data_IF_359729949225
#
_entry.id   IF_359729949225
#
_cell.length_a   1.000
_cell.length_b   1.000
_cell.length_c   1.000
_cell.angle_alpha   90.00
_cell.angle_beta   90.00
_cell.angle_gamma   90.00
#
_symmetry.space_group_name_H-M   'P 1'
#
loop_
_entity.id
_entity.type
_entity.pdbx_description
1 polymer ?
#
# COMPACT_ATOMS: atom_id res chain seq x y z
N UNK A 1 13.86 33.18 31.45
CA UNK A 1 12.58 32.71 31.83
C UNK A 1 11.40 33.26 30.73
N UNK A 2 10.52 32.15 30.31
CA UNK A 2 9.30 31.95 29.67
C UNK A 2 8.60 33.01 30.25
N UNK A 3 7.96 34.28 29.26
CA UNK A 3 7.39 34.67 29.99
C UNK A 3 5.33 34.41 30.13
N UNK A 4 5.08 34.94 31.29
CA UNK A 4 3.51 34.24 31.13
C UNK A 4 2.32 34.12 29.78
N UNK A 5 3.24 35.37 28.89
CA UNK A 5 2.11 35.53 27.88
C UNK A 5 2.98 34.26 26.90
N UNK A 6 4.09 34.33 26.80
CA UNK A 6 4.56 32.92 25.91
C UNK A 6 3.44 31.77 26.08
N UNK A 7 3.78 31.61 27.09
CA UNK A 7 3.25 30.49 27.76
C UNK A 7 1.94 30.26 27.26
N UNK A 8 1.03 31.54 27.58
CA UNK A 8 -0.64 31.32 27.17
C UNK A 8 -0.50 31.27 25.98
N UNK A 9 0.30 31.95 24.77
CA UNK A 9 -0.10 31.65 23.25
C UNK A 9 0.88 30.43 22.86
N UNK A 10 1.03 29.65 23.50
CA UNK A 10 1.90 28.43 23.47
C UNK A 10 0.52 26.97 23.56
N UNK A 11 0.05 27.61 24.33
CA UNK A 11 -1.21 26.58 25.08
C UNK A 11 -2.17 26.98 24.36
N UNK A 12 -2.20 27.82 23.91
CA UNK A 12 -3.44 28.19 22.83
C UNK A 12 -3.19 27.73 21.17
N UNK A 13 -2.23 27.64 20.96
CA UNK A 13 -1.23 27.03 19.67
C UNK A 13 -1.37 25.55 19.95
N UNK A 14 -0.92 25.03 20.78
CA UNK A 14 -1.54 23.40 21.02
C UNK A 14 -2.62 23.01 21.42
N UNK A 15 -3.71 23.88 22.22
CA UNK A 15 -4.98 23.45 21.42
C UNK A 15 -5.92 23.64 20.41
N UNK A 16 -5.38 24.71 19.51
CA UNK A 16 -6.06 24.66 18.14
C UNK A 16 -5.16 23.44 17.42
N UNK A 17 -3.37 22.99 17.53
CA UNK A 17 -3.60 21.81 16.90
C UNK A 17 -4.14 20.84 17.00
N UNK A 18 -4.60 20.52 18.57
CA UNK A 18 -5.21 19.46 19.30
C UNK A 18 -6.84 19.06 18.39
N UNK A 19 -7.09 20.20 18.36
CA UNK A 19 -8.32 19.99 17.65
C UNK A 19 -8.08 19.94 15.70
N UNK A 20 -7.24 20.43 15.46
CA UNK A 20 -6.64 20.40 13.55
C UNK A 20 -6.53 18.96 13.42
N UNK A 21 -6.23 17.88 14.46
CA UNK A 21 -5.22 16.90 14.60
C UNK A 21 -6.69 15.54 15.14
N UNK A 22 -7.67 16.25 15.51
CA UNK A 22 -8.30 15.16 15.86
C UNK A 22 -9.83 15.16 14.90
N UNK A 23 -9.93 16.68 13.79
CA UNK A 23 -10.91 16.54 12.58
C UNK A 23 -9.68 15.90 11.67
N UNK A 24 -8.76 15.68 11.85
CA UNK A 24 -7.53 14.61 11.03
C UNK A 24 -7.97 13.14 11.16
N UNK A 25 -8.07 13.00 12.01
CA UNK A 25 -8.21 11.57 12.91
C UNK A 25 -9.91 11.22 12.49
N UNK A 26 -10.52 11.63 12.18
CA UNK A 26 -12.02 11.58 12.16
C UNK A 26 -12.32 11.69 10.16
N UNK A 27 -11.09 12.02 9.79
CA UNK A 27 -11.01 12.28 8.42
C UNK A 27 -10.61 10.89 7.65
N UNK A 28 -9.51 10.39 8.81
CA UNK A 28 -8.69 9.35 8.13
C UNK A 28 -9.56 8.22 8.39
N UNK A 29 -10.38 8.42 9.59
CA UNK A 29 -11.24 6.90 10.01
C UNK A 29 -12.37 6.88 8.81
N UNK A 30 -13.26 7.76 8.57
CA UNK A 30 -14.02 7.44 7.44
C UNK A 30 -13.66 7.40 6.24
N UNK A 31 -12.16 7.26 6.10
CA UNK A 31 -11.49 7.12 5.02
C UNK A 31 -11.16 5.30 4.54
N UNK A 32 -10.38 5.45 6.06
CA UNK A 32 -10.28 3.47 6.26
C UNK A 32 -11.52 2.98 5.92
N UNK A 33 -12.71 3.17 6.80
CA UNK A 33 -14.02 2.24 6.46
C UNK A 33 -14.16 2.15 5.71
N UNK A 34 -14.29 3.42 4.57
CA UNK A 34 -14.57 2.97 2.88
C UNK A 34 -13.76 1.90 2.44
N UNK A 35 -12.24 2.44 2.52
CA UNK A 35 -11.10 1.74 2.05
C UNK A 35 -11.36 -0.25 2.09
N UNK A 36 -11.78 -0.15 3.51
CA UNK A 36 -11.90 -1.52 4.28
C UNK A 36 -13.54 -2.25 3.53
N UNK A 37 -14.42 -0.85 3.79
CA UNK A 37 -15.65 -2.09 2.83
C UNK A 37 -15.60 -1.91 0.99
N UNK A 38 -14.72 -1.51 0.43
CA UNK A 38 -14.45 -1.82 -0.58
C UNK A 38 -13.92 -3.04 -1.04
N UNK A 39 -12.68 -3.17 0.30
CA UNK A 39 -11.72 -4.56 0.18
C UNK A 39 -12.46 -5.49 0.65
N UNK A 40 -13.71 -5.97 1.46
CA UNK A 40 -14.24 -6.93 2.14
C UNK A 40 -15.36 -6.55 0.86
N UNK A 41 -16.24 -6.21 -0.05
CA UNK A 41 -17.02 -6.32 -1.10
C UNK A 41 -16.31 -6.98 -2.32
N UNK A 42 -14.68 -6.86 -2.46
CA UNK A 42 -14.16 -7.28 -3.43
C UNK A 42 -13.40 -8.62 -3.05
N UNK A 43 -14.02 -9.02 -2.08
CA UNK A 43 -13.48 -10.58 -1.65
C UNK A 43 -14.17 -11.82 -1.71
N UNK A 44 -15.13 -11.46 -2.44
CA UNK A 44 -16.28 -13.04 -2.81
C UNK A 44 -15.64 -13.19 -4.34
N UNK A 45 -15.52 -11.97 -5.03
CA UNK A 45 -15.18 -12.07 -6.45
C UNK A 45 -13.48 -12.79 -6.69
N UNK A 46 -12.77 -12.18 -5.84
CA UNK A 46 -11.38 -13.17 -5.63
C UNK A 46 -11.19 -14.32 -5.55
N UNK A 47 -11.86 -15.08 -4.32
CA UNK A 47 -12.25 -16.32 -4.32
C UNK A 47 -13.16 -17.07 -5.08
N UNK A 48 -13.88 -17.12 -5.64
CA UNK A 48 -14.82 -17.38 -6.30
C UNK A 48 -13.82 -17.29 -7.73
N UNK A 49 -13.13 -16.59 -8.29
CA UNK A 49 -12.12 -16.62 -9.84
C UNK A 49 -11.19 -17.04 -8.90
N UNK A 50 -10.26 -17.21 -8.06
CA UNK A 50 -9.63 -18.55 -7.50
C UNK A 50 -9.83 -19.69 -7.70
N UNK A 51 -10.77 -19.77 -6.61
CA UNK A 51 -11.15 -21.26 -6.85
C UNK A 51 -11.73 -21.92 -8.15
N UNK A 52 -12.43 -21.12 -9.25
CA UNK A 52 -12.52 -21.56 -10.39
C UNK A 52 -10.93 -22.32 -11.33
N UNK A 53 -10.23 -20.92 -11.05
CA UNK A 53 -9.37 -21.28 -11.42
C UNK A 53 -8.19 -22.33 -11.16
N UNK A 54 -8.39 -22.25 -9.43
CA UNK A 54 -7.67 -23.66 -9.42
C UNK A 54 -8.65 -24.99 -9.83
N UNK A 55 -9.56 -24.97 -10.12
CA UNK A 55 -10.42 -26.31 -10.48
C UNK A 55 -9.50 -26.39 -12.27
N UNK A 56 -9.67 -25.51 -12.71
CA UNK A 56 -9.60 -25.40 -14.32
C UNK A 56 -7.89 -26.07 -14.09
N UNK A 57 -7.00 -25.39 -12.99
CA UNK A 57 -5.64 -25.96 -13.40
C UNK A 57 -5.30 -27.51 -13.02
N UNK A 58 -6.20 -28.19 -12.11
CA UNK A 58 -6.14 -29.57 -11.82
C UNK A 58 -7.50 -30.60 -12.95
N UNK A 59 -7.80 -29.61 -13.34
CA UNK A 59 -8.53 -30.67 -14.48
C UNK A 59 -8.33 -31.02 -15.79
N UNK A 60 -7.44 -29.80 -16.51
CA UNK A 60 -7.12 -30.15 -18.22
C UNK A 60 -6.05 -30.35 -18.24
N UNK A 61 -5.44 -31.66 -19.11
CA UNK A 61 -4.44 -31.95 -19.41
C UNK A 61 -3.10 -31.16 -20.06
N UNK A 62 -3.79 -30.12 -20.88
CA UNK A 62 -3.55 -29.39 -21.25
C UNK A 62 -3.45 -27.61 -20.62
N UNK A 63 -2.33 -27.45 -19.93
CA UNK A 63 -1.60 -26.27 -19.11
C UNK A 63 -1.74 -25.34 -19.85
N UNK A 64 -2.56 -24.30 -19.53
CA UNK A 64 -3.19 -23.22 -20.23
C UNK A 64 -1.86 -22.56 -19.84
N UNK A 65 -1.20 -21.63 -20.78
CA UNK A 65 -0.19 -21.24 -20.98
C UNK A 65 0.03 -20.66 -19.62
N UNK A 66 -0.59 -19.11 -19.16
CA UNK A 66 -0.43 -18.88 -18.55
C UNK A 66 -0.49 -19.28 -16.89
N UNK A 67 -0.63 -20.08 -16.81
CA UNK A 67 -0.61 -21.40 -15.48
C UNK A 67 0.43 -22.20 -15.62
N UNK A 68 1.35 -22.27 -16.63
CA UNK A 68 2.72 -22.76 -16.41
C UNK A 68 3.91 -22.18 -15.47
N UNK A 69 4.63 -22.62 -14.51
CA UNK A 69 5.62 -22.12 -13.74
C UNK A 69 7.00 -22.14 -14.56
N UNK A 70 7.00 -20.58 -14.87
CA UNK A 70 8.20 -20.19 -15.74
C UNK A 70 9.39 -20.37 -15.02
N UNK A 71 10.89 -21.34 -15.32
CA UNK A 71 11.90 -21.63 -14.33
C UNK A 71 12.87 -20.86 -14.84
N UNK A 72 12.51 -20.05 -16.15
CA UNK A 72 13.73 -19.02 -16.72
C UNK A 72 13.32 -17.35 -16.52
N UNK A 73 13.07 -16.66 -15.12
CA UNK A 73 12.17 -15.35 -15.49
C UNK A 73 13.17 -14.54 -15.39
N UNK A 74 13.15 -13.78 -17.01
CA UNK A 74 14.03 -12.90 -17.32
C UNK A 74 13.64 -10.66 -17.31
N UNK A 75 12.26 -11.14 -17.26
CA UNK A 75 11.97 -9.83 -17.29
C UNK A 75 10.55 -9.80 -15.89
N UNK A 76 10.72 -9.08 -15.24
CA UNK A 76 9.86 -9.24 -13.96
C UNK A 76 9.22 -7.35 -14.15
N UNK A 77 7.91 -7.20 -13.57
CA UNK A 77 7.19 -6.05 -13.72
C UNK A 77 7.18 -5.80 -11.97
N UNK A 78 7.80 -4.72 -11.21
CA UNK A 78 7.80 -4.46 -10.10
C UNK A 78 6.64 -3.03 -10.01
N UNK A 79 5.47 -3.41 -9.05
CA UNK A 79 4.20 -2.25 -9.08
C UNK A 79 4.67 -1.98 -7.41
N UNK A 80 4.94 -0.40 -7.32
CA UNK A 80 5.50 -0.24 -5.82
C UNK A 80 4.11 0.98 -5.62
N UNK A 81 3.25 0.74 -4.62
CA UNK A 81 2.61 1.41 -4.14
C UNK A 81 2.92 2.07 -3.29
N UNK A 82 2.68 3.51 -3.35
CA UNK A 82 3.15 4.74 -1.89
C UNK A 82 1.45 5.36 -1.40
N UNK A 83 1.95 5.91 -0.58
CA UNK A 83 0.67 6.76 0.00
C UNK A 83 1.09 8.09 -1.03
N UNK A 84 -0.55 8.48 -1.13
CA UNK A 84 -0.71 9.64 -2.28
C UNK A 84 -0.50 11.11 -1.14
N UNK A 85 -0.27 11.09 0.58
CA UNK A 85 -0.54 11.75 1.50
C UNK A 85 0.79 11.48 2.54
N UNK A 86 1.28 12.10 3.10
CA UNK A 86 2.37 12.41 4.07
C UNK A 86 1.27 11.64 5.54
N UNK A 87 2.16 11.93 6.41
CA UNK A 87 1.19 10.84 7.78
C UNK A 87 0.76 9.75 8.13
N UNK A 88 1.89 8.75 7.28
CA UNK A 88 1.79 7.88 7.23
C UNK A 88 2.76 6.55 8.03
N UNK A 89 3.43 8.08 8.75
CA UNK A 89 4.62 7.22 9.39
C UNK A 89 5.44 6.45 8.37
N UNK A 90 6.27 5.57 8.71
CA UNK A 90 7.84 4.97 8.14
C UNK A 90 6.63 4.24 6.74
N UNK A 91 5.86 4.56 6.49
CA UNK A 91 5.33 3.04 5.53
C UNK A 91 5.94 3.62 3.91
N UNK A 92 5.69 4.56 3.21
CA UNK A 92 6.57 5.09 2.12
C UNK A 92 7.79 4.88 2.31
N UNK A 93 8.83 5.41 3.25
CA UNK A 93 10.18 4.78 3.48
C UNK A 93 10.41 3.00 3.35
N UNK A 94 9.48 2.45 4.25
CA UNK A 94 10.17 1.00 4.47
C UNK A 94 9.53 0.49 2.57
N UNK A 95 8.40 0.84 2.45
CA UNK A 95 8.07 0.46 0.99
C UNK A 95 8.91 0.69 -0.21
N UNK A 96 9.69 1.84 -0.36
CA UNK A 96 11.07 2.36 -1.15
C UNK A 96 12.03 1.32 -0.62
N UNK A 97 12.54 1.45 0.60
CA UNK A 97 13.64 0.99 0.43
C UNK A 97 13.30 -0.91 0.18
N UNK A 98 12.48 -1.77 0.40
CA UNK A 98 11.94 -2.78 0.02
C UNK A 98 11.93 -3.22 -1.48
N UNK A 99 11.36 -1.75 -1.69
CA UNK A 99 11.66 -1.85 -3.37
C UNK A 99 12.94 -2.08 -4.13
N UNK A 100 13.62 -1.00 -3.41
CA UNK A 100 15.35 -0.65 -3.93
C UNK A 100 16.08 -1.98 -3.08
N UNK A 101 15.77 -2.66 -2.24
CA UNK A 101 16.69 -3.96 -1.69
C UNK A 101 16.54 -5.46 -2.99
N UNK A 102 15.14 -5.22 -3.32
CA UNK A 102 14.53 -6.17 -4.47
C UNK A 102 15.07 -6.12 -5.39
N UNK A 103 15.19 -4.93 -6.20
CA UNK A 103 16.01 -4.36 -7.43
C UNK A 103 17.24 -4.67 -7.26
N UNK A 104 18.01 -4.86 -6.38
CA UNK A 104 19.40 -4.95 -6.14
C UNK A 104 19.55 -6.48 -6.03
N UNK A 105 18.81 -6.96 -5.46
CA UNK A 105 18.52 -8.86 -5.55
C UNK A 105 18.46 -9.27 -6.81
N UNK A 106 17.83 -8.68 -8.11
CA UNK A 106 17.47 -9.31 -8.89
C UNK A 106 18.24 -8.14 -10.20
N UNK A 107 19.34 -7.43 -10.04
CA UNK A 107 19.90 -7.11 -10.81
C UNK A 107 20.55 -7.69 -12.16
N UNK A 108 20.31 -9.22 -12.04
CA UNK A 108 20.43 -9.75 -13.60
C UNK A 108 19.58 -9.83 -14.49
N UNK A 109 17.77 -8.93 -14.14
CA UNK A 109 17.17 -9.61 -15.10
C UNK A 109 16.72 -8.08 -15.41
N UNK A 110 15.79 -7.82 -16.41
CA UNK A 110 15.31 -6.51 -17.02
C UNK A 110 13.87 -6.42 -15.60
N UNK A 111 14.06 -5.12 -15.49
CA UNK A 111 13.28 -4.79 -14.25
C UNK A 111 12.35 -3.21 -14.81
N UNK A 112 11.07 -3.70 -14.93
CA UNK A 112 10.26 -2.59 -14.88
C UNK A 112 9.10 -2.14 -14.36
N UNK A 113 9.81 -0.81 -13.43
CA UNK A 113 9.06 -0.42 -12.19
C UNK A 113 7.85 0.80 -12.62
N UNK A 114 6.69 0.47 -12.66
CA UNK A 114 5.30 1.33 -12.20
C UNK A 114 5.32 1.33 -11.07
N UNK A 115 5.05 3.15 -10.50
CA UNK A 115 4.98 3.33 -9.57
C UNK A 115 3.11 3.99 -9.62
N UNK A 116 2.89 3.76 -7.98
CA UNK A 116 1.51 4.33 -7.68
C UNK A 116 1.26 5.38 -6.59
N UNK A 117 1.28 6.56 -6.15
CA UNK A 117 1.02 6.95 -5.26
C UNK A 117 1.60 8.66 -5.87
N UNK A 118 2.42 9.40 -4.91
CA UNK A 118 2.41 10.69 -5.20
C UNK A 118 3.66 10.99 -4.25
#
# INVERSE_FOLDING_TARGET
MESTRDIKNRIKSITNIKQITRAMEMVAANRLKKAEGRAISSRPYTQNITSILSNLTGSTPEKAHFCEPKEDVKKIMVLLITSDKGLCGAYNTNAIQNAVKFLKENSDKEITLHLMGK
#
